data_IF_325832022049
#
_entry.id   IF_325832022049
#
_cell.length_a   1.000
_cell.length_b   1.000
_cell.length_c   1.000
_cell.angle_alpha   90.00
_cell.angle_beta   90.00
_cell.angle_gamma   90.00
#
_symmetry.space_group_name_H-M   'P 1'
#
loop_
_entity.id
_entity.type
_entity.pdbx_description
1 polymer ?
#
# COMPACT_ATOMS: atom_id res chain seq x y z
N UNK A 1 53.36 64.94 -13.13
CA UNK A 1 53.64 64.04 -14.08
C UNK A 1 53.50 62.55 -13.53
N UNK A 2 54.84 61.83 -13.07
CA UNK A 2 55.29 60.78 -13.07
C UNK A 2 54.27 60.28 -11.65
N UNK A 3 53.85 60.87 -10.74
CA UNK A 3 52.44 60.43 -10.00
C UNK A 3 51.55 60.01 -10.20
N UNK A 4 51.01 60.86 -11.39
CA UNK A 4 49.28 60.58 -11.72
C UNK A 4 49.43 59.16 -12.98
N UNK A 5 50.56 59.01 -13.11
CA UNK A 5 50.91 58.03 -14.54
C UNK A 5 51.25 56.53 -13.62
N UNK A 6 51.82 57.01 -12.37
CA UNK A 6 51.64 55.33 -11.52
C UNK A 6 50.50 55.06 -11.39
N UNK A 7 49.38 55.63 -10.90
CA UNK A 7 48.29 56.26 -10.00
C UNK A 7 47.25 55.06 -10.86
N UNK A 8 47.51 55.66 -12.44
CA UNK A 8 46.51 55.70 -13.48
C UNK A 8 47.25 54.05 -14.02
N UNK A 9 47.98 53.39 -13.85
CA UNK A 9 48.51 52.28 -14.43
C UNK A 9 48.37 51.28 -12.61
N UNK A 10 48.26 51.48 -11.94
CA UNK A 10 48.03 50.87 -10.58
C UNK A 10 46.06 50.06 -10.93
N UNK A 11 45.55 51.42 -11.20
CA UNK A 11 43.80 51.57 -11.43
C UNK A 11 43.68 50.76 -12.16
N UNK A 12 44.80 50.70 -13.59
CA UNK A 12 44.35 49.93 -14.97
C UNK A 12 44.21 48.24 -14.69
N UNK A 13 45.53 48.30 -13.88
CA UNK A 13 45.99 46.77 -13.14
C UNK A 13 44.48 45.91 -12.08
N UNK A 14 44.66 47.15 -11.22
CA UNK A 14 43.07 46.77 -10.25
C UNK A 14 42.15 46.30 -10.85
N UNK A 15 41.50 46.77 -12.46
CA UNK A 15 40.13 46.90 -13.35
C UNK A 15 40.25 45.84 -14.18
N UNK A 16 42.12 45.22 -14.47
CA UNK A 16 42.24 43.88 -14.93
C UNK A 16 41.87 42.64 -14.35
N UNK A 17 42.13 43.16 -12.94
CA UNK A 17 42.08 41.75 -12.02
C UNK A 17 40.85 41.52 -11.77
N UNK A 18 40.14 42.69 -11.42
CA UNK A 18 38.65 42.56 -11.08
C UNK A 18 37.91 42.14 -12.60
N UNK A 19 38.12 42.48 -13.39
CA UNK A 19 37.70 41.53 -15.03
C UNK A 19 37.99 40.13 -15.29
N UNK A 20 39.21 39.69 -14.82
CA UNK A 20 39.47 38.42 -14.40
C UNK A 20 38.58 37.68 -13.66
N UNK A 21 38.27 38.06 -12.30
CA UNK A 21 37.74 37.77 -11.21
C UNK A 21 36.24 37.27 -11.79
N UNK A 22 35.72 38.46 -11.95
CA UNK A 22 34.27 38.82 -12.91
C UNK A 22 34.12 37.36 -13.66
N UNK A 23 35.27 37.54 -14.51
CA UNK A 23 34.75 36.21 -15.48
C UNK A 23 34.55 34.68 -15.06
N UNK A 24 35.64 34.69 -14.19
CA UNK A 24 35.27 33.44 -13.69
C UNK A 24 34.46 33.35 -12.29
N UNK A 25 33.96 34.48 -11.88
CA UNK A 25 32.31 34.21 -11.29
C UNK A 25 31.51 34.08 -12.26
N UNK A 26 31.58 34.50 -13.20
CA UNK A 26 30.25 34.21 -14.40
C UNK A 26 30.35 32.61 -14.75
N UNK A 27 31.67 32.27 -14.97
CA UNK A 27 31.90 30.74 -15.42
C UNK A 27 31.26 29.79 -14.25
N UNK A 28 31.70 30.10 -13.15
CA UNK A 28 31.29 28.99 -12.22
C UNK A 28 29.73 29.56 -11.82
N UNK A 29 29.32 30.60 -12.25
CA UNK A 29 28.21 30.34 -11.63
C UNK A 29 27.62 29.41 -13.35
N UNK A 30 27.45 29.94 -14.06
CA UNK A 30 27.41 29.31 -15.23
C UNK A 30 27.06 27.60 -15.01
N UNK A 31 27.95 26.74 -14.56
CA UNK A 31 28.25 26.20 -14.39
C UNK A 31 27.56 25.09 -12.99
N UNK A 32 27.16 25.95 -12.01
CA UNK A 32 26.15 26.46 -10.89
C UNK A 32 24.90 26.52 -11.47
N UNK A 33 24.94 26.82 -12.35
CA UNK A 33 23.25 27.15 -12.74
C UNK A 33 22.76 25.65 -13.80
N UNK A 34 23.68 25.27 -14.49
CA UNK A 34 23.62 24.23 -15.26
C UNK A 34 23.27 22.70 -14.08
N UNK A 35 24.52 22.64 -13.27
CA UNK A 35 24.01 21.78 -11.98
C UNK A 35 22.42 22.30 -11.28
N UNK A 36 22.33 23.05 -10.78
CA UNK A 36 21.00 23.24 -10.68
C UNK A 36 19.82 22.76 -10.99
N UNK A 37 19.75 23.07 -12.72
CA UNK A 37 18.88 22.26 -13.76
C UNK A 37 18.87 21.27 -13.67
N UNK A 38 20.09 20.21 -13.99
CA UNK A 38 19.94 19.20 -14.07
C UNK A 38 19.31 18.01 -12.75
N UNK A 39 19.54 18.70 -11.54
CA UNK A 39 19.21 19.04 -10.22
C UNK A 39 17.75 18.50 -9.62
N UNK A 40 17.39 19.89 -10.45
CA UNK A 40 15.78 20.41 -10.59
C UNK A 40 14.98 18.69 -11.54
N UNK A 41 15.59 18.72 -13.00
CA UNK A 41 15.33 17.64 -13.77
C UNK A 41 15.02 16.32 -13.20
N UNK A 42 16.33 16.11 -12.93
CA UNK A 42 16.47 14.93 -11.59
C UNK A 42 15.56 14.47 -10.59
N UNK A 43 15.39 15.29 -9.59
CA UNK A 43 14.25 15.67 -8.64
C UNK A 43 12.58 14.82 -9.22
N UNK A 44 12.68 15.76 -10.47
CA UNK A 44 11.10 15.67 -10.93
C UNK A 44 10.75 14.83 -11.70
N UNK A 45 11.60 14.03 -11.87
CA UNK A 45 11.84 12.62 -12.35
C UNK A 45 11.39 11.71 -11.71
N UNK A 46 12.23 12.14 -10.38
CA UNK A 46 12.08 10.65 -9.46
C UNK A 46 10.69 10.80 -8.35
N UNK A 47 10.25 11.83 -8.26
CA UNK A 47 9.15 12.61 -8.06
C UNK A 47 7.96 11.68 -8.82
N UNK A 48 7.89 12.22 -10.63
CA UNK A 48 6.61 11.20 -10.98
C UNK A 48 6.91 10.03 -11.05
N UNK A 49 7.99 9.26 -11.22
CA UNK A 49 8.26 7.66 -10.90
C UNK A 49 7.64 7.24 -9.31
N UNK A 50 7.97 8.32 -8.62
CA UNK A 50 7.06 7.72 -6.74
C UNK A 50 6.06 7.68 -6.94
N UNK A 51 5.18 9.26 -7.25
CA UNK A 51 3.62 9.09 -7.40
C UNK A 51 3.27 7.85 -8.31
N UNK A 52 3.53 7.63 -9.73
CA UNK A 52 3.25 6.19 -10.21
C UNK A 52 3.33 5.14 -9.45
N UNK A 53 4.49 4.75 -9.25
CA UNK A 53 4.54 3.87 -7.82
C UNK A 53 3.84 3.06 -6.75
N UNK A 54 3.34 4.91 -6.23
CA UNK A 54 2.09 4.87 -5.33
C UNK A 54 1.27 4.72 -5.89
N UNK A 55 1.02 5.20 -6.83
CA UNK A 55 -0.72 4.48 -7.51
C UNK A 55 -1.14 3.29 -7.61
N UNK A 56 0.31 2.88 -8.20
CA UNK A 56 0.38 1.11 -8.46
C UNK A 56 0.02 0.40 -7.21
N UNK A 57 1.43 0.72 -6.50
CA UNK A 57 0.72 0.32 -5.12
C UNK A 57 -0.09 -0.04 -4.45
N UNK A 58 -1.30 1.35 -4.20
CA UNK A 58 -2.74 2.17 -3.93
C UNK A 58 -3.26 0.83 -4.58
N UNK A 59 -3.34 1.15 -5.87
CA UNK A 59 -4.60 0.45 -6.58
C UNK A 59 -4.05 -1.90 -5.92
N UNK A 60 -2.72 -2.26 -6.15
CA UNK A 60 -2.76 -3.29 -5.80
C UNK A 60 -3.42 -3.72 -4.37
N UNK A 61 -3.30 -2.69 -3.47
CA UNK A 61 -3.47 -2.61 -2.04
C UNK A 61 -4.69 -2.81 -1.87
N UNK A 62 -5.64 -2.52 -2.97
CA UNK A 62 -7.15 -2.32 -3.40
C UNK A 62 -7.38 -3.29 -3.43
N UNK A 63 -7.19 -4.16 -4.48
CA UNK A 63 -7.51 -5.44 -5.03
C UNK A 63 -7.23 -6.46 -3.57
N UNK A 64 -6.05 -6.25 -3.05
CA UNK A 64 -6.33 -7.20 -2.41
C UNK A 64 -7.48 -7.20 -0.73
N UNK A 65 -7.42 -6.17 -0.96
CA UNK A 65 -8.36 -5.88 0.30
C UNK A 65 -9.89 -6.08 -0.13
N UNK A 66 -10.08 -6.14 -1.49
CA UNK A 66 -11.23 -6.43 -1.58
C UNK A 66 -11.67 -8.19 -1.79
N UNK A 67 -10.35 -8.84 -2.23
CA UNK A 67 -10.18 -10.30 -2.59
C UNK A 67 -10.52 -10.70 -1.21
N UNK A 68 -9.66 -10.35 -0.15
CA UNK A 68 -9.95 -10.51 1.29
C UNK A 68 -10.90 -10.29 2.36
N UNK A 69 -11.82 -9.25 1.63
CA UNK A 69 -13.28 -9.40 2.20
C UNK A 69 -14.17 -10.29 1.61
N UNK A 70 -13.93 -11.22 0.06
CA UNK A 70 -14.50 -11.92 -0.64
C UNK A 70 -14.86 -12.95 0.41
N UNK A 71 -13.42 -13.53 0.55
CA UNK A 71 -12.88 -14.69 1.02
C UNK A 71 -13.48 -14.91 2.59
N UNK A 72 -13.26 -13.30 3.41
CA UNK A 72 -14.17 -13.71 4.42
C UNK A 72 -15.62 -13.92 4.57
N UNK A 73 -16.15 -13.55 4.23
CA UNK A 73 -17.40 -13.65 3.44
C UNK A 73 -18.21 -15.23 3.16
N UNK A 74 -17.56 -15.64 2.15
CA UNK A 74 -17.36 -17.07 1.81
C UNK A 74 -16.84 -17.92 3.03
N UNK A 75 -15.55 -17.70 3.53
CA UNK A 75 -15.45 -18.72 4.69
C UNK A 75 -16.65 -18.45 5.76
N UNK A 76 -17.17 -16.84 6.03
CA UNK A 76 -18.41 -17.20 6.97
C UNK A 76 -19.38 -17.73 6.70
N UNK A 77 -19.66 -17.80 5.62
CA UNK A 77 -20.88 -18.73 5.26
C UNK A 77 -20.67 -20.12 5.11
N UNK A 78 -19.36 -20.48 4.70
CA UNK A 78 -19.22 -21.68 4.80
C UNK A 78 -18.86 -22.56 5.61
N UNK A 79 -18.55 -22.03 7.24
CA UNK A 79 -17.84 -22.08 8.58
C UNK A 79 -19.77 -22.12 8.94
N UNK A 80 -20.85 -21.03 8.74
CA UNK A 80 -22.30 -21.01 9.00
C UNK A 80 -23.08 -22.19 8.64
N UNK A 81 -23.10 -22.51 7.31
CA UNK A 81 -23.16 -23.77 6.77
C UNK A 81 -23.15 -25.47 7.47
N UNK A 82 -21.84 -25.26 7.31
CA UNK A 82 -20.84 -26.32 8.24
C UNK A 82 -21.76 -26.72 9.65
N UNK A 83 -22.17 -25.54 10.56
CA UNK A 83 -22.99 -25.50 11.47
C UNK A 83 -23.89 -26.02 11.68
N UNK A 84 -24.69 -25.15 10.20
CA UNK A 84 -26.26 -25.34 10.27
C UNK A 84 -26.41 -27.40 10.07
N UNK A 85 -25.94 -27.92 9.18
CA UNK A 85 -25.27 -29.45 9.03
C UNK A 85 -25.10 -30.17 9.88
N UNK A 86 -24.28 -29.89 11.04
CA UNK A 86 -24.12 -30.26 12.07
C UNK A 86 -25.19 -30.16 13.41
N UNK A 87 -26.22 -29.31 13.38
CA UNK A 87 -27.14 -29.15 13.85
C UNK A 87 -28.36 -30.10 13.41
N UNK A 88 -28.12 -30.36 12.27
CA UNK A 88 -29.23 -31.42 11.72
C UNK A 88 -30.53 -29.73 11.20
N UNK A 89 -30.36 -28.74 11.04
CA UNK A 89 -31.00 -28.11 9.97
C UNK A 89 -30.97 -27.84 8.85
N UNK A 90 -31.28 -27.41 8.08
CA UNK A 90 -32.09 -27.61 6.52
C UNK A 90 -31.32 -25.94 6.23
N UNK A 91 -30.07 -25.93 5.32
CA UNK A 91 -29.01 -24.70 5.60
C UNK A 91 -30.01 -23.87 4.86
N UNK A 92 -29.61 -23.01 4.96
CA UNK A 92 -30.74 -21.32 3.85
C UNK A 92 -29.76 -21.85 2.45
N UNK A 93 -30.88 -22.01 1.33
CA UNK A 93 -30.66 -22.25 0.15
C UNK A 93 -29.29 -21.13 -0.54
N UNK A 94 -29.63 -19.92 -0.49
CA UNK A 94 -28.98 -19.02 -0.92
C UNK A 94 -27.11 -19.08 -0.60
N UNK A 95 -26.85 -19.52 0.59
CA UNK A 95 -25.63 -20.00 1.31
C UNK A 95 -24.89 -21.15 0.70
N UNK A 96 -25.73 -22.12 -0.30
CA UNK A 96 -25.48 -22.93 -1.47
C UNK A 96 -25.03 -22.51 -2.63
N UNK A 97 -25.07 -21.17 -3.06
CA UNK A 97 -24.92 -20.46 -4.42
C UNK A 97 -23.52 -19.83 -3.68
N UNK A 98 -22.74 -19.85 -2.93
CA UNK A 98 -22.29 -18.34 -2.73
C UNK A 98 -22.32 -17.52 -3.09
N UNK A 99 -21.65 -16.50 -2.21
CA UNK A 99 -21.52 -14.86 -2.59
C UNK A 99 -21.48 -15.02 -4.20
N UNK A 100 -22.36 -14.52 -4.73
CA UNK A 100 -22.50 -14.38 -6.17
C UNK A 100 -22.08 -12.49 -6.14
N UNK A 101 -20.82 -12.26 -5.77
CA UNK A 101 -20.26 -10.86 -6.22
C UNK A 101 -19.16 -10.86 -7.25
N UNK A 102 -18.84 -11.56 -8.50
CA UNK A 102 -18.03 -10.64 -9.27
C UNK A 102 -18.45 -9.49 -10.05
N UNK A 103 -18.81 -8.50 -8.30
CA UNK A 103 -18.54 -7.05 -8.88
C UNK A 103 -17.83 -6.53 -8.73
N UNK A 104 -17.44 -5.69 -9.53
CA UNK A 104 -15.82 -4.51 -9.89
C UNK A 104 -15.92 -3.61 -8.66
N UNK A 105 -15.48 -3.66 -7.44
CA UNK A 105 -15.73 -2.84 -6.53
C UNK A 105 -15.47 -1.36 -7.08
N UNK A 106 -16.87 -0.42 -6.53
CA UNK A 106 -16.92 0.93 -6.68
C UNK A 106 -15.74 1.24 -5.49
N UNK A 107 -15.28 2.76 -5.69
CA UNK A 107 -14.13 3.28 -4.99
C UNK A 107 -14.68 3.59 -3.79
N UNK A 108 -15.89 3.69 -3.37
CA UNK A 108 -16.45 4.05 -2.52
C UNK A 108 -16.21 2.81 -0.99
N UNK A 109 -16.31 1.42 -1.73
CA UNK A 109 -16.34 -0.21 -0.81
C UNK A 109 -15.04 0.31 -0.44
N UNK A 110 -14.01 0.10 -0.94
CA UNK A 110 -12.95 0.25 -0.90
C UNK A 110 -12.16 1.24 0.23
N UNK A 111 -12.73 2.18 0.98
CA UNK A 111 -12.37 3.08 2.17
C UNK A 111 -12.93 2.46 3.51
N UNK A 112 -13.18 1.28 3.81
CA UNK A 112 -13.67 0.09 5.07
C UNK A 112 -11.94 0.04 6.04
N UNK A 113 -12.58 0.79 7.25
CA UNK A 113 -10.88 0.38 7.84
C UNK A 113 -10.37 -0.81 8.36
N UNK A 114 -8.84 -0.95 8.19
CA UNK A 114 -8.34 -1.94 8.45
C UNK A 114 -8.68 -2.75 9.46
N UNK A 115 -8.90 -1.79 10.63
CA UNK A 115 -9.15 -2.27 11.87
C UNK A 115 -10.69 -2.99 12.02
N UNK A 116 -11.67 -3.03 11.34
CA UNK A 116 -12.54 -3.31 10.85
C UNK A 116 -12.63 -4.56 10.11
N UNK A 117 -11.51 -4.67 9.55
CA UNK A 117 -11.13 -5.74 8.84
C UNK A 117 -10.53 -6.91 9.57
N UNK A 118 -9.46 -6.58 9.96
CA UNK A 118 -8.97 -7.30 11.35
C UNK A 118 -9.92 -7.84 12.20
N UNK A 119 -10.50 -7.04 12.78
CA UNK A 119 -12.20 -7.72 13.42
C UNK A 119 -13.02 -8.56 13.08
N UNK A 120 -12.93 -8.40 11.54
CA UNK A 120 -14.16 -9.62 10.87
C UNK A 120 -13.24 -10.75 10.67
N UNK A 121 -11.71 -10.41 10.38
CA UNK A 121 -10.71 -11.78 10.12
C UNK A 121 -10.69 -12.99 11.88
N UNK A 122 -10.98 -11.97 12.81
CA UNK A 122 -10.14 -12.39 13.98
C UNK A 122 -11.89 -13.18 14.44
N UNK A 123 -13.14 -12.20 13.69
CA UNK A 123 -14.14 -13.15 14.33
C UNK A 123 -14.62 -14.01 13.63
N UNK A 124 -14.37 -14.22 12.09
CA UNK A 124 -14.01 -15.83 11.69
C UNK A 124 -13.30 -16.96 12.44
N UNK A 125 -12.27 -16.22 12.77
CA UNK A 125 -11.17 -17.43 13.53
C UNK A 125 -11.88 -17.96 14.57
N UNK A 126 -12.69 -17.28 15.42
CA UNK A 126 -13.28 -17.59 16.68
C UNK A 126 -14.56 -18.83 16.25
N UNK A 127 -15.04 -18.18 15.37
CA UNK A 127 -16.22 -19.55 14.76
C UNK A 127 -15.94 -20.64 13.84
N UNK A 128 -14.42 -20.31 13.00
CA UNK A 128 -13.67 -22.31 12.68
C UNK A 128 -13.41 -22.56 14.60
N UNK A 129 -13.03 -22.46 15.37
CA UNK A 129 -12.32 -22.62 16.36
C UNK A 129 -13.70 -23.23 16.57
N UNK A 130 -15.12 -22.78 17.14
CA UNK A 130 -16.24 -22.93 17.62
C UNK A 130 -16.83 -24.72 16.74
N UNK A 131 -16.42 -24.06 15.63
CA UNK A 131 -17.13 -25.18 14.67
C UNK A 131 -16.10 -26.52 14.84
N UNK A 132 -14.56 -26.61 15.32
CA UNK A 132 -14.07 -27.29 15.07
C UNK A 132 -14.46 -28.11 16.93
N UNK A 133 -14.61 -27.49 17.56
CA UNK A 133 -15.26 -27.94 18.69
C UNK A 133 -16.76 -28.73 18.93
N UNK A 134 -17.70 -28.26 18.12
CA UNK A 134 -18.69 -29.02 17.58
C UNK A 134 -18.26 -30.41 16.68
N UNK A 135 -17.55 -30.69 15.88
CA UNK A 135 -17.54 -31.32 15.05
C UNK A 135 -16.55 -32.32 15.86
N UNK A 136 -15.28 -32.35 16.55
CA UNK A 136 -15.10 -33.11 17.61
C UNK A 136 -16.00 -33.32 18.83
N UNK A 137 -16.83 -32.83 19.28
CA UNK A 137 -18.26 -32.68 20.16
C UNK A 137 -19.15 -34.62 19.02
N UNK A 138 -19.00 -33.85 18.08
CA UNK A 138 -20.14 -34.65 17.22
C UNK A 138 -19.60 -36.20 16.96
N UNK A 139 -18.21 -36.17 17.01
CA UNK A 139 -17.46 -37.00 16.44
C UNK A 139 -17.18 -38.14 17.90
N UNK A 140 -16.47 -37.53 18.95
CA UNK A 140 -16.96 -37.96 20.70
C UNK A 140 -18.19 -39.07 20.80
N UNK A 141 -19.20 -38.19 20.24
CA UNK A 141 -20.58 -38.87 20.85
C UNK A 141 -21.09 -39.93 19.30
N UNK A 142 -20.63 -39.97 18.28
CA UNK A 142 -20.47 -40.77 17.19
C UNK A 142 -19.95 -41.71 17.76
N UNK A 143 -18.36 -41.79 18.39
CA UNK A 143 -17.89 -43.19 18.62
C UNK A 143 -18.68 -43.78 20.02
N UNK A 144 -18.97 -42.77 21.24
CA UNK A 144 -19.60 -42.73 21.95
C UNK A 144 -20.79 -43.96 21.63
N UNK A 145 -21.60 -43.73 20.86
CA UNK A 145 -23.25 -44.33 20.56
C UNK A 145 -22.51 -45.20 19.64
N UNK A 146 -21.55 -45.54 18.88
CA UNK A 146 -20.98 -46.81 18.56
C UNK A 146 -20.83 -48.03 19.43
N UNK A 147 -20.17 -47.49 20.74
CA UNK A 147 -19.77 -48.51 21.71
C UNK A 147 -20.87 -48.96 22.89
N UNK A 148 -22.01 -48.18 22.52
CA UNK A 148 -23.08 -48.83 23.73
C UNK A 148 -24.27 -49.38 22.47
N UNK A 149 -23.69 -50.00 20.96
CA UNK A 149 -24.28 -51.22 20.33
C UNK A 149 -23.19 -51.72 20.52
N UNK A 150 -22.54 -52.57 20.93
CA UNK A 150 -21.95 -53.74 20.80
C UNK A 150 -21.75 -54.51 22.13
#
# INVERSE_FOLDING_TARGET
>A
MMALNSELQSSQGTIGALKTSVKDLVFQNQELLEKNISLQESSAEALKVSSCLSEAQSSAVQQLRFELSHCTEELDSLVSLSISLLKGQEPNPIMLFGSDSRAIPSDEDLSEDFESRLAQVKCLRHKIEDLRSMISEHFATQLSSVCHVQ
#
